data_IF_062076318348
#
_entry.id   IF_062076318348
#
_cell.length_a   1.000
_cell.length_b   1.000
_cell.length_c   1.000
_cell.angle_alpha   90.00
_cell.angle_beta   90.00
_cell.angle_gamma   90.00
#
_symmetry.space_group_name_H-M   'P 1'
#
loop_
_entity.id
_entity.type
_entity.pdbx_description
1 polymer ?
#
# COMPACT_ATOMS: atom_id res chain seq x y z
N UNK A 1 -1.80 -6.89 3.43
CA UNK A 1 -0.72 -5.90 3.77
C UNK A 1 -0.43 -5.74 5.09
N UNK A 2 0.67 -5.21 5.51
CA UNK A 2 0.74 -4.72 6.89
C UNK A 2 1.82 -3.40 7.08
N UNK A 3 1.30 -2.58 8.03
CA UNK A 3 2.03 -1.15 7.84
C UNK A 3 2.34 -1.21 9.65
N UNK A 4 3.78 -0.30 10.05
CA UNK A 4 4.76 -0.78 11.49
C UNK A 4 5.26 0.61 10.92
N UNK A 5 5.38 1.14 12.72
CA UNK A 5 6.32 1.75 12.61
C UNK A 5 8.03 1.71 12.12
N UNK A 6 8.57 2.30 12.02
CA UNK A 6 9.87 2.32 11.64
C UNK A 6 10.33 3.23 12.39
N UNK A 7 12.51 3.12 11.57
CA UNK A 7 13.19 4.56 12.06
C UNK A 7 12.88 5.12 10.19
N UNK A 8 12.93 4.64 9.65
CA UNK A 8 12.88 5.07 8.10
C UNK A 8 11.64 4.45 7.19
N UNK A 9 11.44 5.22 6.46
CA UNK A 9 10.58 4.56 5.28
C UNK A 9 10.75 3.60 4.67
N UNK A 10 10.08 2.56 4.31
CA UNK A 10 10.58 1.23 3.94
C UNK A 10 9.54 0.09 3.07
N UNK A 11 9.88 -0.39 2.14
CA UNK A 11 8.83 -1.22 1.68
C UNK A 11 9.19 -2.67 1.28
N UNK A 12 8.74 -3.45 1.91
CA UNK A 12 9.13 -5.16 1.98
C UNK A 12 7.75 -5.24 1.38
N UNK A 13 8.26 -5.81 -0.15
CA UNK A 13 7.70 -6.61 -0.99
C UNK A 13 8.28 -8.51 -0.65
N UNK A 14 7.19 -8.82 0.15
CA UNK A 14 6.93 -10.64 0.30
C UNK A 14 6.11 -11.00 -0.22
N UNK A 15 6.15 -10.86 -1.62
CA UNK A 15 4.60 -11.30 -2.46
C UNK A 15 5.69 -12.57 -3.73
N UNK A 16 5.16 -13.65 -2.80
CA UNK A 16 5.61 -15.20 -3.82
C UNK A 16 5.31 -15.46 -5.32
N UNK A 17 4.58 -14.61 -5.94
CA UNK A 17 4.18 -14.95 -7.47
C UNK A 17 4.57 -13.22 -7.88
N UNK A 18 5.67 -12.64 -7.78
CA UNK A 18 6.46 -11.05 -7.76
C UNK A 18 6.44 -11.07 -9.64
N UNK A 19 7.08 -12.31 -10.49
CA UNK A 19 7.72 -12.62 -11.71
C UNK A 19 5.97 -12.57 -12.93
N UNK A 20 4.79 -13.29 -11.88
CA UNK A 20 3.83 -13.13 -12.96
C UNK A 20 3.24 -12.13 -12.60
N UNK A 21 3.09 -11.26 -11.66
CA UNK A 21 2.15 -9.77 -11.37
C UNK A 21 2.97 -9.11 -11.88
N UNK A 22 4.80 -9.06 -12.33
CA UNK A 22 5.11 -7.74 -13.38
C UNK A 22 4.91 -8.16 -15.20
N UNK A 23 3.78 -9.08 -15.13
CA UNK A 23 3.97 -9.29 -16.95
C UNK A 23 2.29 -8.42 -16.64
N UNK A 24 1.83 -8.11 -15.48
CA UNK A 24 0.93 -6.85 -15.80
C UNK A 24 1.18 -5.68 -16.68
N UNK A 25 2.71 -5.43 -16.26
CA UNK A 25 3.37 -4.18 -16.60
C UNK A 25 2.73 -3.15 -15.97
N UNK A 26 2.01 -3.36 -15.04
CA UNK A 26 1.79 -2.23 -13.64
C UNK A 26 2.79 -1.29 -12.99
N UNK A 27 3.65 -1.88 -13.12
CA UNK A 27 4.96 -1.14 -12.55
C UNK A 27 5.27 -1.12 -10.81
N UNK A 28 4.66 -2.34 -10.47
CA UNK A 28 4.30 -2.74 -9.48
C UNK A 28 5.86 -2.88 -8.15
N UNK A 29 6.03 -2.40 -6.92
CA UNK A 29 4.72 -2.58 -5.98
C UNK A 29 4.27 -0.72 -5.92
N UNK A 30 5.19 -0.11 -6.80
CA UNK A 30 4.43 1.73 -7.21
C UNK A 30 3.10 1.97 -6.56
N UNK A 31 2.57 1.48 -7.57
CA UNK A 31 0.98 2.18 -7.52
C UNK A 31 0.30 2.04 -6.59
N UNK A 32 0.56 0.72 -5.81
CA UNK A 32 -0.30 0.37 -4.50
C UNK A 32 0.55 1.08 -3.20
N UNK A 33 1.13 1.36 -3.36
CA UNK A 33 2.40 2.53 -2.08
C UNK A 33 1.95 3.79 -1.99
N UNK A 34 2.21 4.10 -3.53
CA UNK A 34 2.14 5.60 -3.96
C UNK A 34 0.70 5.95 -3.58
N UNK A 35 -0.44 5.05 -3.56
CA UNK A 35 -1.49 4.98 -3.15
C UNK A 35 -1.96 5.22 -1.86
N UNK A 36 -1.43 3.99 -1.24
CA UNK A 36 -1.19 4.11 0.46
C UNK A 36 -0.73 5.45 1.15
N UNK A 37 0.44 5.91 0.45
CA UNK A 37 1.41 7.17 0.63
C UNK A 37 0.13 8.88 0.46
N UNK A 38 -1.12 8.62 -0.33
CA UNK A 38 -1.32 9.40 -0.74
C UNK A 38 -2.39 10.14 0.68
N UNK A 39 -2.87 8.64 1.18
CA UNK A 39 -3.40 8.44 2.11
C UNK A 39 -2.86 9.07 3.39
N UNK A 40 -1.87 7.94 3.74
CA UNK A 40 -0.89 8.61 5.27
C UNK A 40 -0.04 9.55 5.59
N UNK A 41 0.26 10.47 4.28
CA UNK A 41 0.54 11.89 4.24
C UNK A 41 -0.22 12.52 4.37
N UNK A 42 -1.45 12.52 4.24
CA UNK A 42 -2.50 13.35 4.17
C UNK A 42 -3.56 13.45 5.14
N UNK A 43 -2.98 12.60 6.32
CA UNK A 43 -3.68 12.62 7.38
C UNK A 43 -3.94 14.06 7.81
N UNK A 44 -4.93 14.68 8.37
CA UNK A 44 -5.10 16.07 8.99
C UNK A 44 -4.99 16.15 9.99
N UNK A 45 -4.54 14.76 10.93
CA UNK A 45 -4.07 15.83 12.57
C UNK A 45 -2.98 14.85 12.59
N UNK A 46 -2.37 13.73 12.00
CA UNK A 46 -1.19 13.47 12.34
C UNK A 46 -0.75 12.69 11.13
N UNK A 47 0.45 13.44 10.78
CA UNK A 47 0.73 12.67 8.72
C UNK A 47 1.82 11.49 9.68
N UNK A 48 0.98 10.02 9.29
CA UNK A 48 2.44 8.68 9.48
C UNK A 48 3.43 8.98 8.79
N UNK A 49 4.49 9.13 9.18
CA UNK A 49 5.55 8.74 8.52
C UNK A 49 6.30 8.21 9.04
N UNK A 50 7.48 7.48 8.54
CA UNK A 50 8.33 6.37 8.81
C UNK A 50 8.19 5.25 9.05
N UNK A 51 7.28 4.55 7.97
CA UNK A 51 6.67 3.28 8.25
C UNK A 51 7.38 2.42 7.76
N UNK A 52 7.26 1.32 8.23
CA UNK A 52 7.66 -0.31 7.47
C UNK A 52 6.43 -0.54 6.92
N UNK A 53 6.62 -0.38 5.02
CA UNK A 53 5.11 -1.41 4.78
C UNK A 53 5.04 -2.66 4.10
N UNK A 54 4.48 -3.74 4.51
CA UNK A 54 5.25 -5.27 4.42
C UNK A 54 3.80 -5.67 3.09
N UNK A 55 3.90 -6.17 1.82
CA UNK A 55 2.99 -6.69 0.92
C UNK A 55 3.58 -8.10 0.77
N UNK A 56 2.52 -9.06 1.26
CA UNK A 56 2.31 -10.76 1.54
C UNK A 56 1.96 -11.22 0.41
N UNK A 57 0.41 -10.49 0.25
CA UNK A 57 -0.08 -11.22 -0.58
C UNK A 57 -0.73 -10.22 -1.60
N UNK A 58 -1.55 -10.64 -3.16
CA UNK A 58 -2.15 -9.45 -3.77
C UNK A 58 -2.89 -10.64 -4.51
N UNK A 59 -4.24 -10.29 -5.04
CA UNK A 59 -4.88 -10.52 -5.46
C UNK A 59 -5.25 -9.75 -7.26
N UNK A 60 -5.21 -10.15 -8.23
CA UNK A 60 -5.13 -9.65 -9.72
C UNK A 60 -5.94 -10.37 -10.61
N UNK A 61 -6.22 -9.36 -11.95
CA UNK A 61 -6.97 -10.04 -13.07
C UNK A 61 -6.35 -9.15 -13.82
N UNK A 62 -6.13 -9.87 -15.30
CA UNK A 62 -5.25 -9.62 -16.19
C UNK A 62 -5.91 -8.55 -16.80
N UNK A 63 -7.00 -8.43 -16.98
CA UNK A 63 -7.73 -7.14 -17.47
C UNK A 63 -8.22 -5.93 -16.72
N UNK A 64 -8.78 -6.35 -15.39
CA UNK A 64 -8.96 -5.12 -14.17
C UNK A 64 -7.76 -4.73 -13.31
N UNK A 65 -6.76 -5.42 -13.45
CA UNK A 65 -5.25 -4.76 -12.72
C UNK A 65 -4.38 -4.02 -13.36
N UNK A 66 -5.24 -2.60 -13.49
CA UNK A 66 -4.20 -2.09 -14.02
C UNK A 66 -3.67 -0.71 -12.88
N UNK A 67 -2.80 0.06 -13.18
CA UNK A 67 -2.22 0.85 -12.51
C UNK A 67 -3.10 1.65 -11.45
N UNK A 68 -3.90 2.33 -11.83
CA UNK A 68 -5.07 3.08 -11.25
C UNK A 68 -5.87 2.56 -10.46
N UNK A 69 -6.16 1.10 -10.29
CA UNK A 69 -6.63 -0.39 -9.96
C UNK A 69 -6.39 -0.32 -8.55
N UNK A 70 -4.58 -0.38 -8.68
CA UNK A 70 -3.54 -0.89 -7.78
C UNK A 70 -3.41 0.56 -6.90
N UNK A 71 -3.27 1.81 -7.02
CA UNK A 71 -3.52 3.17 -6.42
C UNK A 71 -4.49 3.35 -5.42
N UNK A 72 -6.10 2.93 -5.98
CA UNK A 72 -6.99 3.12 -5.11
C UNK A 72 -7.17 2.20 -3.92
N UNK A 73 -6.48 0.65 -4.46
CA UNK A 73 -6.58 -0.17 -3.69
C UNK A 73 -5.75 0.36 -2.35
N UNK A 74 -4.36 1.04 -2.61
CA UNK A 74 -3.66 1.52 -1.93
C UNK A 74 -4.44 2.55 -1.13
N UNK A 75 -4.63 3.80 -1.21
CA UNK A 75 -5.49 4.38 -0.59
C UNK A 75 -6.62 3.77 0.25
N UNK A 76 -7.66 2.62 -0.37
CA UNK A 76 -8.58 2.20 0.53
C UNK A 76 -7.88 1.40 1.82
N UNK A 77 -6.70 0.91 1.41
CA UNK A 77 -5.65 0.34 2.31
C UNK A 77 -5.55 1.47 3.57
N UNK A 78 -5.07 2.52 3.33
CA UNK A 78 -4.62 3.90 4.13
C UNK A 78 -5.63 4.31 4.78
N UNK A 79 -6.75 4.40 4.44
CA UNK A 79 -7.91 4.96 4.88
C UNK A 79 -8.45 3.62 6.53
N UNK A 80 -8.19 2.31 6.07
CA UNK A 80 -8.31 1.52 7.16
C UNK A 80 -8.01 1.51 8.04
N UNK A 81 -6.11 1.92 7.43
CA UNK A 81 -5.14 1.47 8.56
C UNK A 81 -5.56 3.42 9.67
N UNK A 82 -5.82 4.42 9.34
CA UNK A 82 -6.20 5.54 9.96
C UNK A 82 -7.79 5.74 10.90
N UNK A 83 -8.50 4.88 9.79
CA UNK A 83 -9.49 4.30 10.89
C UNK A 83 -9.17 3.53 12.06
N UNK A 84 -8.22 2.80 11.82
CA UNK A 84 -8.21 1.53 12.98
C UNK A 84 -7.38 2.63 14.00
N UNK A 85 -6.24 3.24 13.30
CA UNK A 85 -6.10 4.02 14.88
C UNK A 85 -6.77 5.03 15.48
N UNK A 86 -7.63 5.98 14.91
CA UNK A 86 -8.51 6.90 15.66
C UNK A 86 -10.04 5.84 16.55
N UNK A 87 -9.76 4.18 16.50
CA UNK A 87 -10.50 3.56 17.05
C UNK A 87 -9.58 3.67 18.43
N UNK A 88 -8.59 3.44 18.04
CA UNK A 88 -7.81 2.99 19.35
C UNK A 88 -7.08 4.10 20.47
N UNK A 89 -7.46 5.58 19.99
CA UNK A 89 -7.38 6.51 21.03
C UNK A 89 -8.49 6.74 21.54
#
# INVERSE_FOLDING_TARGET
>A
MTVQPAKDFDVVDAVEQKNELEKLGVGRPDPVILGLLDTLMSADLAPLRNVRVTLKHVWDHELDSTRNAFRNAGRDAGRKIIDALDRTV
#
